data_IF_964872534003
#
_entry.id   IF_964872534003
#
_cell.length_a   1.000
_cell.length_b   1.000
_cell.length_c   1.000
_cell.angle_alpha   90.00
_cell.angle_beta   90.00
_cell.angle_gamma   90.00
#
_symmetry.space_group_name_H-M   'P 1'
#
loop_
_entity.id
_entity.type
_entity.pdbx_description
1 polymer ?
#
# COMPACT_ATOMS: atom_id res chain seq x y z
N UNK A 1 -14.78 -15.40 -20.97
CA UNK A 1 -14.18 -16.69 -20.40
C UNK A 1 -14.27 -17.97 -21.35
N UNK A 2 -13.71 -17.63 -23.08
CA UNK A 2 -14.21 -18.53 -24.17
C UNK A 2 -12.40 -18.79 -24.70
N UNK A 3 -11.68 -19.77 -23.66
CA UNK A 3 -10.26 -19.70 -23.76
C UNK A 3 -10.06 -20.55 -25.30
N UNK A 4 -11.10 -21.38 -25.78
CA UNK A 4 -10.54 -22.23 -26.88
C UNK A 4 -10.94 -21.14 -28.23
N UNK A 5 -11.96 -20.21 -28.17
CA UNK A 5 -12.41 -19.14 -29.23
C UNK A 5 -10.40 -17.90 -29.19
N UNK A 6 -10.21 -17.59 -27.79
CA UNK A 6 -8.98 -16.73 -27.90
C UNK A 6 -7.70 -17.53 -28.41
N UNK A 7 -8.12 -18.71 -28.14
CA UNK A 7 -6.43 -19.54 -28.55
C UNK A 7 -6.46 -19.51 -30.12
N UNK A 8 -7.87 -19.68 -31.08
CA UNK A 8 -7.96 -19.65 -32.61
C UNK A 8 -7.93 -17.97 -33.00
N UNK A 9 -7.90 -16.99 -31.90
CA UNK A 9 -7.61 -15.88 -32.47
C UNK A 9 -6.37 -15.25 -32.15
N UNK A 10 -5.83 -15.81 -31.48
CA UNK A 10 -4.52 -15.02 -31.01
C UNK A 10 -3.25 -15.08 -32.15
N UNK A 11 -3.50 -15.65 -32.73
CA UNK A 11 -2.36 -16.19 -34.41
C UNK A 11 -3.08 -15.76 -35.09
N UNK A 12 -4.08 -15.14 -35.28
CA UNK A 12 -4.97 -14.36 -36.25
C UNK A 12 -4.98 -12.55 -36.30
N UNK A 13 -4.81 -12.18 -35.19
CA UNK A 13 -5.08 -11.28 -34.53
C UNK A 13 -3.12 -10.32 -34.39
N UNK A 14 -3.25 -9.37 -34.52
CA UNK A 14 -1.77 -8.63 -34.04
C UNK A 14 -2.11 -7.75 -32.75
N UNK A 15 -1.01 -7.77 -32.30
CA UNK A 15 -0.94 -6.79 -30.76
C UNK A 15 -0.66 -5.51 -30.68
N UNK A 16 -1.41 -4.63 -31.74
CA UNK A 16 -1.15 -3.08 -32.08
C UNK A 16 -2.48 -2.83 -30.91
N UNK A 17 -3.19 -3.64 -30.30
CA UNK A 17 -3.97 -3.23 -29.14
C UNK A 17 -3.30 -2.90 -27.97
N UNK A 18 -2.11 -3.20 -27.35
CA UNK A 18 -1.22 -2.70 -26.31
C UNK A 18 -0.75 -1.39 -26.22
N UNK A 19 -0.65 -0.91 -27.77
CA UNK A 19 0.01 0.20 -27.88
C UNK A 19 -0.47 1.10 -28.50
N UNK A 20 -1.67 0.93 -29.54
CA UNK A 20 -2.49 1.58 -30.47
C UNK A 20 -2.99 2.51 -29.66
N UNK A 21 -3.39 3.74 -30.38
CA UNK A 21 -4.25 5.27 -29.85
C UNK A 21 -5.75 4.51 -30.20
N UNK A 22 -6.61 4.84 -29.48
CA UNK A 22 -7.82 4.09 -29.33
C UNK A 22 -8.04 2.81 -29.30
N UNK A 23 -6.98 2.16 -28.54
CA UNK A 23 -7.28 0.43 -28.51
C UNK A 23 -6.95 0.08 -27.30
N UNK A 24 -7.75 -1.09 -27.11
CA UNK A 24 -7.64 -1.38 -25.15
C UNK A 24 -7.02 -2.89 -25.45
N UNK A 25 -6.65 -2.91 -24.54
CA UNK A 25 -5.79 -4.89 -24.66
C UNK A 25 -6.77 -5.59 -24.30
N UNK A 26 -7.22 -6.72 -25.05
CA UNK A 26 -7.98 -8.11 -24.27
C UNK A 26 -7.65 -8.28 -22.83
N UNK A 27 -6.36 -7.91 -22.39
CA UNK A 27 -6.02 -8.27 -20.95
C UNK A 27 -6.77 -7.53 -19.40
N UNK A 28 -7.82 -6.47 -20.18
CA UNK A 28 -8.43 -5.48 -19.36
C UNK A 28 -10.01 -6.39 -19.61
N UNK A 29 -10.34 -6.91 -20.98
CA UNK A 29 -11.60 -7.97 -20.85
C UNK A 29 -11.58 -8.82 -19.91
N UNK A 30 -9.90 -9.84 -19.74
CA UNK A 30 -9.70 -10.44 -18.79
C UNK A 30 -9.90 -10.60 -17.58
N UNK A 31 -9.44 -9.01 -17.32
CA UNK A 31 -9.42 -9.13 -15.73
C UNK A 31 -10.76 -8.66 -15.60
N UNK A 32 -11.56 -8.12 -16.39
CA UNK A 32 -12.87 -7.38 -15.95
C UNK A 32 -13.44 -8.68 -15.38
N UNK A 33 -13.05 -9.27 -16.49
CA UNK A 33 -14.14 -11.09 -16.49
C UNK A 33 -14.05 -12.12 -15.32
N UNK A 34 -13.01 -11.75 -14.51
CA UNK A 34 -12.27 -12.57 -13.40
C UNK A 34 -11.90 -14.04 -14.22
N UNK A 35 -11.06 -14.20 -15.59
CA UNK A 35 -10.66 -14.77 -16.39
C UNK A 35 -9.69 -15.46 -16.37
N UNK A 36 -9.34 -16.30 -14.93
CA UNK A 36 -7.54 -16.10 -14.95
C UNK A 36 -7.03 -17.34 -16.14
N UNK A 37 -7.56 -18.39 -16.53
CA UNK A 37 -7.64 -18.91 -17.67
C UNK A 37 -6.83 -17.97 -19.21
N UNK A 38 -7.85 -17.02 -19.20
CA UNK A 38 -7.61 -16.05 -20.43
C UNK A 38 -6.62 -15.24 -20.35
N UNK A 39 -6.51 -14.62 -19.02
CA UNK A 39 -5.60 -13.73 -18.09
C UNK A 39 -4.10 -14.23 -19.15
N UNK A 40 -4.02 -15.53 -18.19
CA UNK A 40 -2.32 -16.78 -18.26
C UNK A 40 -2.34 -16.64 -19.97
N UNK A 41 -3.24 -17.14 -20.60
CA UNK A 41 -2.68 -17.12 -21.92
C UNK A 41 -2.60 -15.94 -22.78
N UNK A 42 -3.23 -14.82 -22.60
CA UNK A 42 -3.09 -13.68 -22.97
C UNK A 42 -1.54 -13.29 -22.67
N UNK A 43 -1.03 -13.48 -21.86
CA UNK A 43 0.17 -12.79 -21.11
C UNK A 43 1.32 -14.00 -21.37
N UNK A 44 1.06 -15.32 -21.56
CA UNK A 44 2.12 -16.35 -22.69
C UNK A 44 2.18 -15.79 -24.35
N UNK A 45 1.59 -15.41 -24.28
CA UNK A 45 1.38 -14.90 -25.86
C UNK A 45 2.21 -13.17 -26.01
N UNK A 46 2.57 -13.30 -24.53
CA UNK A 46 3.41 -11.59 -25.03
C UNK A 46 2.42 -9.90 -24.87
N UNK A 47 1.11 -10.17 -24.60
CA UNK A 47 0.61 -9.38 -24.56
C UNK A 47 0.90 -8.61 -22.83
N UNK A 48 0.82 -7.59 -22.73
CA UNK A 48 1.65 -6.41 -22.04
C UNK A 48 0.78 -6.74 -20.54
N UNK A 49 0.93 -7.27 -19.10
CA UNK A 49 0.53 -7.12 -18.59
C UNK A 49 -0.15 -5.71 -17.55
N UNK A 50 1.00 -4.66 -18.34
CA UNK A 50 1.10 -3.22 -17.73
C UNK A 50 0.27 -2.85 -19.01
N UNK A 51 -0.49 -3.13 -19.66
CA UNK A 51 -0.78 -3.05 -21.02
C UNK A 51 -1.63 -1.21 -20.01
N UNK A 52 -1.46 -0.10 -21.81
CA UNK A 52 -1.71 1.14 -21.75
C UNK A 52 -3.42 1.64 -20.95
N UNK A 53 -3.05 2.81 -20.61
CA UNK A 53 -4.54 2.73 -19.96
C UNK A 53 -5.78 2.87 -20.90
N UNK A 54 -6.66 2.33 -20.27
CA UNK A 54 -8.32 2.29 -20.96
C UNK A 54 -9.14 3.13 -20.85
N UNK A 55 -9.36 3.82 -21.59
CA UNK A 55 -10.35 5.08 -21.86
C UNK A 55 -11.49 4.58 -21.40
N UNK A 56 -12.16 3.01 -22.12
CA UNK A 56 -13.33 2.69 -22.22
C UNK A 56 -13.78 2.68 -20.73
N UNK A 57 -12.54 2.10 -19.68
CA UNK A 57 -13.15 1.75 -18.31
C UNK A 57 -12.55 2.34 -17.28
N UNK A 58 -11.54 3.53 -17.69
CA UNK A 58 -11.20 4.64 -16.51
C UNK A 58 -9.99 4.43 -16.12
N UNK A 59 -9.05 3.00 -16.40
CA UNK A 59 -8.29 2.81 -15.33
C UNK A 59 -6.66 2.67 -15.73
N UNK A 60 -6.17 3.22 -15.42
CA UNK A 60 -3.96 3.37 -16.19
C UNK A 60 -3.35 1.89 -16.18
N UNK A 61 -4.11 1.20 -15.50
CA UNK A 61 -3.34 -0.24 -15.50
C UNK A 61 -4.25 -1.37 -15.83
N UNK A 62 -4.18 -2.68 -16.09
CA UNK A 62 -4.67 -3.80 -16.04
C UNK A 62 -5.06 -4.36 -14.38
N UNK A 63 -3.71 -3.73 -13.61
CA UNK A 63 -3.48 -4.30 -11.97
C UNK A 63 -4.51 -2.85 -11.73
N UNK A 64 -4.48 -2.10 -11.76
CA UNK A 64 -5.84 -0.95 -11.12
C UNK A 64 -7.23 -1.20 -11.30
N UNK A 65 -7.54 -2.17 -12.00
CA UNK A 65 -8.80 -2.50 -12.52
C UNK A 65 -8.91 -4.11 -11.95
N UNK A 66 -8.46 -4.97 -11.85
CA UNK A 66 -8.33 -5.65 -10.74
C UNK A 66 -8.97 -5.76 -9.31
N UNK A 67 -8.33 -4.29 -9.04
CA UNK A 67 -8.89 -4.20 -7.07
C UNK A 67 -10.56 -3.66 -7.29
N UNK A 68 -10.76 -3.94 -8.15
CA UNK A 68 -12.67 -2.95 -8.73
C UNK A 68 -13.85 -4.14 -8.14
N UNK A 69 -13.43 -5.19 -8.01
CA UNK A 69 -14.23 -6.48 -8.26
C UNK A 69 -14.25 -7.12 -6.79
N UNK A 70 -15.48 -7.85 -6.31
CA UNK A 70 -15.68 -8.24 -5.21
C UNK A 70 -15.27 -10.05 -5.22
N UNK A 71 -14.70 -10.82 -6.52
CA UNK A 71 -14.41 -12.00 -6.65
C UNK A 71 -13.07 -12.13 -6.21
N UNK A 72 -12.31 -13.60 -6.03
CA UNK A 72 -10.96 -13.69 -5.61
C UNK A 72 -10.05 -13.10 -6.34
N UNK A 73 -9.62 -12.21 -6.28
CA UNK A 73 -8.58 -10.74 -6.94
C UNK A 73 -7.08 -11.52 -7.17
N UNK A 74 -6.79 -12.54 -5.95
CA UNK A 74 -5.33 -12.82 -5.66
C UNK A 74 -5.10 -13.58 -6.72
N UNK A 75 -5.83 -14.20 -7.40
CA UNK A 75 -5.17 -15.53 -8.81
C UNK A 75 -4.88 -14.34 -9.49
N UNK A 76 -5.92 -13.55 -10.06
CA UNK A 76 -5.31 -12.22 -11.26
C UNK A 76 -4.15 -11.31 -10.80
N UNK A 77 -4.37 -11.08 -9.47
CA UNK A 77 -2.97 -10.20 -9.25
C UNK A 77 -1.57 -10.65 -9.36
N UNK A 78 -2.01 -12.08 -8.50
CA UNK A 78 -0.66 -12.74 -8.90
C UNK A 78 -0.17 -13.01 -10.22
N UNK A 79 -1.62 -13.71 -11.34
CA UNK A 79 -0.75 -14.05 -12.86
C UNK A 79 -0.38 -12.81 -13.11
N UNK A 80 -0.64 -11.66 -12.87
CA UNK A 80 -0.14 -10.24 -13.58
C UNK A 80 1.07 -9.77 -13.00
N UNK A 81 1.44 -10.49 -11.67
CA UNK A 81 2.85 -10.02 -11.35
C UNK A 81 3.85 -10.74 -11.74
N UNK A 82 3.56 -12.57 -11.52
CA UNK A 82 3.95 -14.06 -12.38
C UNK A 82 4.64 -13.02 -13.71
N UNK A 83 3.87 -12.73 -14.30
CA UNK A 83 4.66 -11.91 -16.07
C UNK A 83 5.09 -10.36 -16.11
N UNK A 84 5.29 -9.82 -14.76
CA UNK A 84 5.94 -8.86 -14.80
C UNK A 84 5.41 -7.37 -14.76
N UNK A 85 3.97 -7.63 -13.86
CA UNK A 85 3.76 -6.34 -13.68
C UNK A 85 4.67 -5.53 -12.81
N UNK A 86 4.33 -4.31 -13.26
CA UNK A 86 5.23 -2.83 -12.20
C UNK A 86 4.56 -2.72 -11.16
N UNK A 87 4.74 -2.99 -10.07
CA UNK A 87 4.08 -2.47 -9.06
C UNK A 87 4.86 -0.88 -8.49
N UNK A 88 3.51 0.14 -8.24
CA UNK A 88 3.88 1.41 -7.75
C UNK A 88 2.85 1.69 -7.09
N UNK A 89 2.74 2.88 -6.30
CA UNK A 89 2.21 3.71 -5.79
C UNK A 89 0.37 3.59 -5.67
N UNK A 90 0.32 4.08 -6.94
CA UNK A 90 -0.89 3.85 -7.42
C UNK A 90 -1.51 2.54 -6.92
N UNK A 91 -0.99 1.59 -6.92
CA UNK A 91 -1.72 0.44 -6.93
C UNK A 91 -1.97 0.02 -5.72
N UNK A 92 -1.05 0.56 -4.55
CA UNK A 92 -1.21 0.73 -3.21
C UNK A 92 -2.76 1.98 -2.95
N UNK A 93 -2.89 3.12 -3.86
CA UNK A 93 -3.74 4.14 -3.51
C UNK A 93 -5.66 3.48 -4.02
N UNK A 94 -5.02 2.50 -5.33
CA UNK A 94 -6.51 2.10 -5.29
C UNK A 94 -7.05 0.85 -4.47
N UNK A 95 -5.86 0.46 -3.53
CA UNK A 95 -6.06 -0.48 -2.80
C UNK A 95 -6.90 0.26 -1.80
N UNK A 96 -6.99 1.15 -1.51
CA UNK A 96 -7.05 1.80 -0.38
C UNK A 96 -8.80 2.26 -0.65
N UNK A 97 -9.05 2.90 -2.26
CA UNK A 97 -9.97 3.26 -2.63
C UNK A 97 -11.02 1.88 -3.34
N UNK A 98 -10.62 0.96 -2.99
CA UNK A 98 -11.58 -0.60 -3.41
C UNK A 98 -11.45 -1.16 -1.60
N UNK A 99 -10.62 -0.66 -0.44
CA UNK A 99 -11.10 -1.78 0.82
C UNK A 99 -9.88 -2.85 0.51
N UNK A 100 -8.83 -2.97 -0.44
CA UNK A 100 -8.39 -4.52 -0.84
C UNK A 100 -6.77 -4.41 0.29
N UNK A 101 -7.53 -4.42 1.32
CA UNK A 101 -6.49 -4.53 2.63
C UNK A 101 -5.31 -5.14 2.76
N UNK A 102 -5.93 -6.30 2.56
CA UNK A 102 -4.71 -8.11 2.41
C UNK A 102 -3.66 -7.63 1.37
N UNK A 103 -4.49 -7.24 -0.28
CA UNK A 103 -3.32 -7.33 -0.90
C UNK A 103 -2.65 -5.73 -1.26
N UNK A 104 -3.06 -4.77 -0.29
CA UNK A 104 -2.14 -3.43 0.38
C UNK A 104 -0.81 -4.31 1.02
N UNK A 105 -1.23 -4.86 2.13
CA UNK A 105 -0.33 -5.34 2.63
C UNK A 105 0.77 -6.31 2.17
N UNK A 106 0.20 -7.24 1.29
CA UNK A 106 0.96 -8.49 0.57
C UNK A 106 1.97 -7.37 -0.64
N UNK A 107 1.48 -6.10 -1.06
CA UNK A 107 2.14 -5.12 -1.87
C UNK A 107 3.02 -4.39 -1.19
N UNK A 108 3.44 -4.48 0.21
CA UNK A 108 4.35 -3.74 0.68
C UNK A 108 5.23 -4.59 1.68
N UNK A 109 4.97 -6.03 1.83
CA UNK A 109 5.98 -7.05 1.71
C UNK A 109 6.95 -7.35 0.29
N UNK A 110 6.01 -7.17 -1.08
CA UNK A 110 6.61 -8.19 -1.84
C UNK A 110 7.51 -6.78 -2.32
N UNK A 111 7.13 -5.15 -2.42
CA UNK A 111 7.81 -4.23 -3.19
C UNK A 111 7.81 -3.16 -1.99
N UNK A 112 7.86 -1.87 -2.19
CA UNK A 112 8.68 -1.08 -3.38
C UNK A 112 9.99 -0.50 -3.12
N UNK A 113 10.66 -0.03 -3.87
CA UNK A 113 11.68 0.76 -3.84
C UNK A 113 10.95 2.18 -3.37
N UNK A 114 11.22 2.97 -2.00
CA UNK A 114 10.48 4.02 -1.07
C UNK A 114 10.91 5.40 -1.88
N UNK A 115 10.83 5.56 -3.32
CA UNK A 115 11.34 6.66 -4.14
C UNK A 115 11.26 6.95 -5.55
N UNK A 116 10.78 8.49 -5.70
CA UNK A 116 9.78 9.00 -5.55
C UNK A 116 8.14 8.86 -5.37
N UNK A 117 7.55 9.10 -4.20
CA UNK A 117 6.01 9.18 -4.77
C UNK A 117 5.40 10.24 -5.61
N UNK A 118 5.61 9.88 -6.82
CA UNK A 118 5.06 10.52 -8.11
C UNK A 118 3.42 10.52 -7.77
N UNK A 119 2.28 9.55 -7.24
CA UNK A 119 1.15 9.89 -7.19
C UNK A 119 0.71 10.33 -5.76
N UNK A 120 1.61 11.06 -5.04
CA UNK A 120 1.31 11.02 -3.54
C UNK A 120 -0.31 11.57 -3.25
N UNK A 121 -0.80 12.72 -4.23
CA UNK A 121 -1.63 13.33 -3.87
C UNK A 121 -3.15 12.45 -3.73
N UNK A 122 -3.40 11.41 -5.07
CA UNK A 122 -3.81 10.60 -5.25
C UNK A 122 -4.20 9.77 -4.43
N UNK A 123 -2.73 9.33 -3.64
CA UNK A 123 -2.64 8.18 -2.34
C UNK A 123 -3.47 8.72 -1.32
N UNK A 124 -3.01 10.23 -1.05
CA UNK A 124 -3.48 11.05 -0.01
C UNK A 124 -5.38 10.98 0.30
N UNK A 125 -5.75 11.17 -1.03
CA UNK A 125 -7.33 11.18 -1.39
C UNK A 125 -7.92 10.30 -1.01
N UNK A 126 -7.36 8.81 -1.19
CA UNK A 126 -7.99 7.88 -1.11
C UNK A 126 -7.48 7.23 0.76
N UNK A 127 -6.55 7.73 1.30
CA UNK A 127 -6.58 7.67 2.51
C UNK A 127 -7.31 8.06 3.17
N UNK A 128 -7.37 9.30 3.00
CA UNK A 128 -8.43 9.97 4.09
C UNK A 128 -9.75 9.64 3.92
N UNK A 129 -10.11 8.92 2.61
CA UNK A 129 -11.27 8.14 3.11
C UNK A 129 -11.55 6.69 3.78
N UNK A 130 -10.44 6.22 3.29
CA UNK A 130 -9.92 5.61 4.13
C UNK A 130 -9.61 5.59 5.57
N UNK A 131 -10.19 6.50 6.46
CA UNK A 131 -9.79 6.43 7.35
C UNK A 131 -10.19 5.91 8.52
N UNK A 132 -11.29 5.27 8.70
CA UNK A 132 -12.04 4.53 9.48
C UNK A 132 -11.82 3.32 9.35
N UNK A 133 -10.98 2.73 8.46
CA UNK A 133 -10.32 1.45 8.65
C UNK A 133 -8.99 1.35 8.52
N UNK A 134 -8.17 2.68 9.02
CA UNK A 134 -6.98 2.92 9.05
C UNK A 134 -6.11 1.79 10.13
N UNK A 135 -6.78 0.71 10.93
CA UNK A 135 -6.26 -0.03 11.66
C UNK A 135 -5.64 -1.11 10.26
N UNK A 136 -6.55 -1.52 9.33
CA UNK A 136 -6.10 -2.71 8.77
C UNK A 136 -4.68 -2.12 7.11
N UNK A 137 -4.63 -1.00 7.90
CA UNK A 137 -3.81 -0.73 6.99
C UNK A 137 -2.43 0.25 6.92
N UNK A 138 -2.74 1.16 7.74
CA UNK A 138 -1.98 2.37 8.37
C UNK A 138 -0.72 1.85 9.03
N UNK A 139 -0.89 1.02 9.77
CA UNK A 139 0.29 0.58 10.78
C UNK A 139 1.33 -0.74 9.78
N UNK A 140 0.90 -1.24 8.63
CA UNK A 140 1.55 -1.55 8.01
C UNK A 140 2.46 -1.01 7.17
N UNK A 141 1.72 0.04 6.24
CA UNK A 141 2.07 1.21 5.67
C UNK A 141 3.54 1.85 6.52
N UNK A 142 3.64 2.26 7.83
CA UNK A 142 4.00 2.85 8.38
C UNK A 142 5.45 2.61 9.22
N UNK A 143 5.00 0.81 9.45
CA UNK A 143 5.79 -0.51 10.25
C UNK A 143 6.88 -0.86 8.20
N UNK A 144 6.40 -0.50 6.94
CA UNK A 144 7.32 -0.72 6.02
C UNK A 144 8.30 0.25 5.74
N UNK A 145 8.37 1.49 6.29
CA UNK A 145 9.61 2.14 6.51
C UNK A 145 8.82 3.49 5.73
N UNK A 146 6.84 3.66 5.65
CA UNK A 146 7.10 5.16 4.74
C UNK A 146 7.14 6.17 5.70
N UNK A 147 7.48 7.25 5.12
CA UNK A 147 7.98 8.40 5.60
C UNK A 147 6.59 8.78 6.17
N UNK A 148 6.15 9.24 7.75
CA UNK A 148 5.00 9.68 7.98
C UNK A 148 4.83 11.29 7.26
N UNK A 149 5.81 12.14 7.16
CA UNK A 149 5.57 13.52 6.83
C UNK A 149 4.99 13.98 5.08
N UNK A 150 5.18 12.51 4.67
CA UNK A 150 4.33 12.71 3.10
C UNK A 150 2.93 12.20 3.48
N UNK A 151 2.35 12.08 4.43
CA UNK A 151 1.26 12.16 4.88
C UNK A 151 0.58 13.25 5.79
N UNK A 152 1.54 14.00 6.04
CA UNK A 152 1.28 15.12 7.22
C UNK A 152 1.06 16.60 6.46
N UNK A 153 -0.14 16.82 5.13
CA UNK A 153 -0.65 17.66 4.35
C UNK A 153 -1.45 17.66 5.12
N UNK A 154 -2.32 19.06 4.74
CA UNK A 154 -3.15 19.95 5.00
C UNK A 154 -4.44 18.87 4.71
N UNK A 155 -5.11 18.01 3.54
CA UNK A 155 -5.50 17.09 3.09
C UNK A 155 -5.81 16.00 4.53
N UNK A 156 -4.99 15.89 5.04
CA UNK A 156 -4.51 15.06 5.94
C UNK A 156 -4.92 15.21 7.59
N UNK A 157 -4.13 16.31 7.74
CA UNK A 157 -4.56 17.17 8.97
C UNK A 157 -5.80 17.50 8.84
N UNK A 158 -6.24 18.05 8.54
CA UNK A 158 -8.17 18.55 8.64
C UNK A 158 -8.69 17.68 8.00
N UNK A 159 -8.88 16.48 7.72
CA UNK A 159 -9.71 15.46 7.54
C UNK A 159 -9.78 14.05 8.29
N UNK A 160 -8.67 13.86 8.93
CA UNK A 160 -8.25 12.28 9.66
C UNK A 160 -9.15 12.67 11.44
N UNK A 161 -9.58 11.68 11.50
CA UNK A 161 -9.61 11.70 13.52
C UNK A 161 -8.25 11.92 13.89
N UNK A 162 -8.92 12.56 15.38
CA UNK A 162 -8.10 12.81 16.17
C UNK A 162 -6.85 11.59 16.35
N UNK A 163 -7.57 10.48 16.81
CA UNK A 163 -6.93 9.29 17.35
C UNK A 163 -6.15 8.73 15.92
N UNK A 164 -6.52 9.38 14.79
CA UNK A 164 -5.51 8.31 13.49
C UNK A 164 -4.31 9.44 13.19
N UNK A 165 -5.06 11.35 13.49
CA UNK A 165 -3.59 11.47 13.77
C UNK A 165 -2.35 11.74 14.67
N UNK A 166 -3.15 11.15 15.69
CA UNK A 166 -2.05 11.02 17.04
C UNK A 166 -1.16 9.58 16.74
N UNK A 167 -1.38 8.52 15.89
CA UNK A 167 -1.54 7.35 15.70
C UNK A 167 -0.02 7.58 15.00
N UNK A 168 -0.37 8.81 13.56
CA UNK A 168 0.35 8.64 12.48
C UNK A 168 1.53 9.80 13.16
N UNK A 169 1.18 10.62 14.10
CA UNK A 169 2.48 11.33 14.82
C UNK A 169 3.24 10.56 15.77
N UNK A 170 2.88 9.20 16.17
CA UNK A 170 3.55 7.88 17.20
C UNK A 170 4.68 7.62 16.03
N UNK A 171 4.71 7.66 15.16
CA UNK A 171 5.97 7.27 13.79
C UNK A 171 6.85 8.40 13.50
N UNK A 172 6.47 9.91 14.26
CA UNK A 172 7.27 10.71 14.02
C UNK A 172 7.94 11.21 15.18
N UNK A 173 9.47 12.09 15.12
CA UNK A 173 9.46 13.31 16.14
C UNK A 173 8.20 14.64 16.17
N UNK A 174 7.31 14.04 16.88
CA UNK A 174 6.50 15.69 16.71
C UNK A 174 7.08 16.48 17.32
N UNK A 175 8.39 17.23 17.85
CA UNK A 175 8.56 17.93 18.64
C UNK A 175 9.59 18.75 17.38
N UNK A 176 10.00 17.96 16.64
CA UNK A 176 11.09 18.43 15.32
C UNK A 176 10.35 18.08 14.18
N UNK A 177 9.11 18.51 13.80
CA UNK A 177 8.11 18.93 12.32
C UNK A 177 8.66 20.05 12.08
N UNK A 178 8.67 19.79 10.32
CA UNK A 178 8.49 21.05 9.36
C UNK A 178 7.71 21.82 10.17
N UNK A 179 8.28 23.57 10.01
CA UNK A 179 7.57 24.42 10.52
C UNK A 179 5.92 24.87 10.06
N UNK A 180 5.42 24.35 8.86
CA UNK A 180 4.41 24.10 7.98
C UNK A 180 3.58 23.41 8.41
N UNK A 181 4.28 21.72 8.89
CA UNK A 181 3.57 20.93 9.22
C UNK A 181 2.81 21.56 10.79
N UNK A 182 3.85 21.58 11.77
CA UNK A 182 3.54 22.26 12.92
C UNK A 182 2.81 23.53 12.80
N UNK A 183 2.53 24.15 12.30
CA UNK A 183 1.74 25.25 12.00
C UNK A 183 0.13 24.60 11.88
N UNK A 184 0.44 23.84 10.95
CA UNK A 184 -1.54 23.19 10.73
C UNK A 184 -1.57 22.09 11.69
N UNK A 185 -1.06 21.86 12.98
CA UNK A 185 -1.10 21.07 13.56
C UNK A 185 -1.81 22.11 14.93
N UNK A 186 -1.10 22.65 15.07
CA UNK A 186 -1.57 24.12 16.25
C UNK A 186 -2.69 24.86 15.87
N UNK A 187 -3.17 24.66 14.04
CA UNK A 187 -4.09 25.45 14.19
C UNK A 187 -5.47 24.35 14.07
N UNK A 188 -5.28 22.90 13.87
CA UNK A 188 -5.94 22.19 14.36
C UNK A 188 -6.45 21.72 15.93
N UNK A 189 -5.22 22.23 16.22
CA UNK A 189 -5.10 21.40 18.00
C UNK A 189 -6.04 22.18 18.73
N UNK A 190 -6.00 23.92 18.63
CA UNK A 190 -7.01 24.93 19.12
C UNK A 190 -8.42 24.29 19.11
N UNK A 191 -9.29 23.25 18.14
CA UNK A 191 -10.58 23.08 18.03
C UNK A 191 -10.84 21.29 18.52
N UNK A 192 -9.60 21.03 18.47
CA UNK A 192 -9.91 19.61 18.46
C UNK A 192 -9.85 18.91 20.09
N UNK A 193 -9.76 17.70 20.25
CA UNK A 193 -9.94 16.75 21.60
C UNK A 193 -8.34 17.14 22.13
N UNK A 194 -8.85 17.42 23.75
CA UNK A 194 -7.90 17.23 24.41
C UNK A 194 -6.53 16.60 24.32
N UNK A 195 -6.53 15.14 24.13
CA UNK A 195 -5.86 14.19 23.78
C UNK A 195 -4.62 14.81 22.52
N UNK A 196 -5.32 15.21 21.97
CA UNK A 196 -4.64 15.81 20.62
C UNK A 196 -3.44 17.07 20.95
N UNK A 197 -3.81 17.38 21.80
CA UNK A 197 -3.24 19.11 22.34
C UNK A 197 -2.11 17.98 23.21
N UNK A 198 -2.28 17.60 24.42
CA UNK A 198 -1.93 17.00 25.56
C UNK A 198 -0.47 16.32 24.44
N UNK A 199 -0.59 15.50 23.57
CA UNK A 199 0.07 14.80 22.73
C UNK A 199 1.07 16.47 22.16
N UNK A 200 0.76 16.60 21.55
CA UNK A 200 1.30 17.99 20.77
C UNK A 200 2.33 18.32 22.01
N UNK A 201 1.87 18.90 23.04
CA UNK A 201 2.54 19.77 23.63
C UNK A 201 3.79 18.95 24.45
N UNK A 202 3.24 17.66 24.21
CA UNK A 202 4.20 16.47 25.36
C UNK A 202 5.45 16.29 24.20
N UNK A 203 6.99 16.20 25.32
CA UNK A 203 8.16 15.82 24.51
C UNK A 203 8.07 14.46 24.52
N UNK A 204 8.72 14.20 23.34
CA UNK A 204 8.78 12.34 22.96
C UNK A 204 10.19 11.75 24.10
N UNK A 205 9.51 10.23 24.75
CA UNK A 205 10.70 10.08 25.44
C UNK A 205 11.81 10.24 24.73
N UNK A 206 13.05 9.65 25.49
CA UNK A 206 14.92 9.30 24.88
C UNK A 206 13.95 8.14 24.50
N UNK A 207 13.51 6.77 24.63
CA UNK A 207 13.55 5.56 24.32
C UNK A 207 12.79 5.92 23.05
N UNK A 208 11.68 6.44 22.60
CA UNK A 208 10.84 6.71 21.21
C UNK A 208 12.29 7.87 20.27
N UNK A 209 12.86 8.60 21.03
CA UNK A 209 13.69 9.01 19.69
C UNK A 209 14.59 7.91 19.37
N UNK A 210 15.24 6.88 19.75
CA UNK A 210 16.14 6.24 19.62
C UNK A 210 16.04 5.26 18.40
N UNK A 211 13.92 4.90 18.79
CA UNK A 211 13.78 4.30 17.76
C UNK A 211 13.89 4.55 16.70
N UNK A 212 13.25 5.60 16.65
CA UNK A 212 12.75 6.36 15.28
C UNK A 212 14.60 6.70 14.51
N UNK A 213 15.49 6.42 15.52
CA UNK A 213 17.20 6.93 15.14
C UNK A 213 17.59 5.15 14.52
N UNK A 214 17.15 4.23 15.23
CA UNK A 214 17.43 3.05 14.77
C UNK A 214 16.79 2.60 13.25
N UNK A 215 15.77 2.65 13.38
CA UNK A 215 14.77 2.47 12.46
C UNK A 215 15.41 3.24 11.24
N UNK A 216 15.60 4.89 10.97
CA UNK A 216 16.20 5.48 9.95
C UNK A 216 17.48 4.89 9.35
N UNK A 217 17.81 4.29 10.13
CA UNK A 217 19.27 3.42 9.87
C UNK A 217 19.05 2.48 9.41
N UNK A 218 18.07 1.86 9.53
CA UNK A 218 17.38 0.48 8.86
C UNK A 218 16.90 0.91 7.66
N UNK A 219 17.50 0.20 6.20
CA UNK A 219 17.65 0.38 5.27
C UNK A 219 15.73 0.37 4.47
N UNK A 220 14.65 0.83 4.18
CA UNK A 220 13.12 0.89 4.31
C UNK A 220 13.05 -0.94 3.62
N UNK A 221 14.02 -1.52 2.59
CA UNK A 221 13.96 -3.14 2.13
C UNK A 221 14.00 -4.07 3.54
N UNK A 222 14.40 -3.17 4.63
CA UNK A 222 14.65 -4.56 6.08
C UNK A 222 13.40 -4.09 7.32
N UNK A 223 13.01 -3.17 7.03
CA UNK A 223 11.79 -2.21 7.53
C UNK A 223 10.32 -3.29 6.86
N UNK A 224 10.48 -4.09 5.73
CA UNK A 224 9.01 -4.74 4.85
C UNK A 224 8.90 -5.73 5.77
N UNK A 225 10.11 -6.87 6.36
CA UNK A 225 9.61 -7.86 6.68
C UNK A 225 10.06 -7.92 8.60
N UNK A 226 9.05 -8.44 9.48
CA UNK A 226 9.91 -8.69 10.67
C UNK A 226 10.61 -9.14 11.40
N UNK A 227 10.68 -10.62 10.08
CA UNK A 227 11.78 -11.33 10.40
C UNK A 227 13.08 -11.02 10.54
N UNK A 228 13.74 -9.44 9.36
CA UNK A 228 14.76 -8.84 9.45
C UNK A 228 14.91 -8.33 11.37
N UNK A 229 13.97 -7.45 11.67
CA UNK A 229 13.93 -6.95 12.97
C UNK A 229 14.64 -7.95 14.16
N UNK A 230 13.99 -9.50 13.96
CA UNK A 230 14.29 -10.18 15.15
C UNK A 230 15.63 -11.09 14.73
N UNK A 231 16.11 -10.73 13.47
CA UNK A 231 17.56 -11.43 13.16
C UNK A 231 18.60 -10.06 13.62
N UNK A 232 18.17 -8.94 14.11
CA UNK A 232 18.83 -8.03 14.87
C UNK A 232 19.98 -8.57 16.11
N UNK A 233 20.65 -8.33 16.50
CA UNK A 233 21.52 -8.89 17.73
C UNK A 233 21.02 -8.00 19.22
N UNK A 234 19.78 -8.07 19.22
CA UNK A 234 18.84 -7.47 20.62
C UNK A 234 18.23 -8.18 20.88
N UNK A 235 17.63 -8.07 22.16
CA UNK A 235 17.14 -8.79 23.29
C UNK A 235 15.72 -8.64 22.19
N UNK A 236 14.97 -9.48 22.45
CA UNK A 236 13.30 -9.46 22.43
C UNK A 236 12.71 -8.87 22.58
N UNK A 237 12.66 -8.00 23.71
CA UNK A 237 11.78 -6.70 23.85
C UNK A 237 12.38 -5.48 23.15
N UNK A 238 13.52 -5.24 22.97
CA UNK A 238 13.60 -4.41 21.73
C UNK A 238 13.06 -4.53 20.30
N UNK A 239 13.41 -5.52 19.80
CA UNK A 239 12.55 -6.17 18.48
C UNK A 239 10.81 -5.75 18.50
N UNK A 240 10.27 -5.84 19.81
CA UNK A 240 9.31 -5.67 19.70
C UNK A 240 8.45 -4.09 19.65
N UNK A 241 9.53 -3.65 20.87
CA UNK A 241 9.86 -2.08 20.69
C UNK A 241 9.80 -1.08 19.41
N UNK A 242 11.06 -2.17 18.48
CA UNK A 242 10.96 -1.53 16.99
C UNK A 242 10.13 -1.84 15.98
N UNK A 243 9.12 -2.87 16.35
CA UNK A 243 7.97 -3.17 15.74
C UNK A 243 6.71 -2.60 16.16
N UNK A 244 6.79 -1.36 16.87
CA UNK A 244 5.73 -0.73 17.76
C UNK A 244 4.63 -1.78 18.45
N UNK A 245 5.32 -2.81 18.73
CA UNK A 245 4.36 -3.62 19.60
C UNK A 245 3.32 -2.81 20.33
N UNK A 246 3.63 -2.00 21.20
CA UNK A 246 3.38 -1.32 22.61
C UNK A 246 2.07 -0.58 21.77
N UNK A 247 2.51 0.60 21.00
CA UNK A 247 1.68 1.09 20.29
C UNK A 247 0.43 0.71 19.47
N UNK A 248 0.40 -0.51 18.94
CA UNK A 248 -0.06 -1.12 18.38
C UNK A 248 -1.29 -1.20 19.46
N UNK A 249 -1.01 -2.29 20.62
CA UNK A 249 -1.85 -2.56 21.66
C UNK A 249 -2.29 -1.78 21.96
N UNK A 250 -1.64 -0.78 22.51
CA UNK A 250 -2.96 0.99 22.86
C UNK A 250 -3.71 0.88 22.03
N UNK A 251 -3.59 0.98 20.59
CA UNK A 251 -4.67 1.44 19.44
C UNK A 251 -5.47 0.09 19.23
N UNK A 252 -5.70 -0.67 19.69
CA UNK A 252 -6.19 -1.88 19.39
C UNK A 252 -6.13 -2.79 17.97
N UNK A 253 -5.13 -2.54 17.69
CA UNK A 253 -4.82 -3.12 16.20
C UNK A 253 -4.88 -4.34 16.16
N UNK A 254 -5.04 -5.46 15.54
CA UNK A 254 -5.05 -6.66 15.27
C UNK A 254 -3.94 -7.18 14.96
N UNK A 255 -3.44 -7.93 15.84
CA UNK A 255 -2.39 -8.77 15.29
C UNK A 255 -2.83 -9.86 14.09
N UNK A 256 -2.25 -9.21 12.51
CA UNK A 256 -2.70 -9.09 11.15
C UNK A 256 -1.98 -10.48 11.11
N UNK A 257 -2.70 -11.35 10.98
CA UNK A 257 -2.59 -12.98 10.77
C UNK A 257 -1.68 -12.84 8.99
N UNK A 258 -0.19 -13.52 9.49
CA UNK A 258 0.68 -13.69 8.57
C UNK A 258 -0.06 -14.34 7.27
N UNK A 259 -0.79 -13.96 6.22
CA UNK A 259 -0.82 -14.27 5.17
C UNK A 259 -0.12 -15.44 5.01
N UNK A 260 -0.48 -17.02 5.60
CA UNK A 260 0.34 -17.98 5.49
C UNK A 260 1.14 -18.15 3.90
N UNK A 261 2.18 -17.81 4.11
CA UNK A 261 2.95 -18.26 2.92
C UNK A 261 3.00 -19.43 2.59
N UNK A 262 2.00 -20.52 2.92
CA UNK A 262 2.10 -22.07 2.90
C UNK A 262 1.41 -22.06 1.27
N UNK A 263 0.39 -21.43 0.82
CA UNK A 263 -0.07 -21.64 -0.89
C UNK A 263 0.90 -21.22 -1.28
N UNK A 264 1.96 -20.15 -1.45
CA UNK A 264 2.60 -19.85 -2.11
C UNK A 264 3.93 -20.26 -2.72
N UNK A 265 4.17 -21.36 -2.48
CA UNK A 265 5.03 -22.03 -2.67
C UNK A 265 5.16 -22.87 -3.31
N UNK A 266 4.10 -23.94 -3.77
CA UNK A 266 3.80 -24.78 -4.69
C UNK A 266 3.09 -24.57 -5.64
N UNK A 267 3.88 -23.12 -6.53
CA UNK A 267 3.82 -23.51 -8.04
C UNK A 267 5.26 -23.35 -8.84
N UNK A 268 6.13 -23.99 -8.24
CA UNK A 268 7.37 -24.15 -9.22
C UNK A 268 7.26 -25.28 -10.15
#
# INVERSE_FOLDING_TARGET
>A
GHIIILDLLIPLTNRVCDTGPNKVSPVYSAVFGGQEECLEMLLQNGYSPDAQMCLVFGFSSPMCMAFQKDCEFLGIVNILLKYGAQLNELHLAYCLKYEKFSVFRYFLKKCCPLTPWSHISEFIHHAVKAQTKYKEWLPSLLLAGFDPLNLLCSSWIDSVSDDVLIFTLEFTNWRRLPPAVEKMLSARASNSSWALQQHIASVPSLTHLCRLEIRSSLKPEHLRCDNFIHQLPLPRSLHDYLLYAEVLRMNEIPELAVIQDEEISEAT
#
